data_IF_399561467661
#
_entry.id   IF_399561467661
#
_cell.length_a   1.000
_cell.length_b   1.000
_cell.length_c   1.000
_cell.angle_alpha   90.00
_cell.angle_beta   90.00
_cell.angle_gamma   90.00
#
_symmetry.space_group_name_H-M   'P 1'
#
loop_
_entity.id
_entity.type
_entity.pdbx_description
1 polymer ?
#
# COMPACT_ATOMS: atom_id res chain seq x y z
N UNK A 1 -4.31 19.62 -1.50
CA UNK A 1 -4.30 18.53 -2.28
C UNK A 1 -5.82 18.20 -2.47
N UNK A 2 -6.28 17.90 -3.82
CA UNK A 2 -7.56 17.67 -4.36
C UNK A 2 -7.76 16.06 -4.12
N UNK A 3 -8.68 15.61 -3.60
CA UNK A 3 -9.24 14.22 -3.23
C UNK A 3 -10.74 13.85 -3.57
N UNK A 4 -11.15 12.78 -4.03
CA UNK A 4 -11.82 11.79 -4.38
C UNK A 4 -12.60 11.43 -3.47
N UNK A 5 -13.70 11.13 -3.29
CA UNK A 5 -14.54 10.58 -1.93
C UNK A 5 -15.14 9.04 -2.73
N UNK A 6 -14.49 7.83 -2.39
CA UNK A 6 -14.92 6.52 -2.98
C UNK A 6 -15.78 6.35 -2.50
N UNK A 7 -16.78 5.44 -2.76
CA UNK A 7 -17.92 4.44 -2.38
C UNK A 7 -18.03 4.39 -0.81
N UNK A 8 -17.17 4.11 -0.31
CA UNK A 8 -16.77 4.02 0.85
C UNK A 8 -17.06 5.07 1.82
N UNK A 9 -17.01 5.78 1.57
CA UNK A 9 -16.82 7.46 2.01
C UNK A 9 -15.46 8.07 2.49
N UNK A 10 -14.27 7.21 2.20
CA UNK A 10 -13.02 7.74 2.54
C UNK A 10 -12.46 8.28 1.08
N UNK A 11 -11.42 9.42 1.76
CA UNK A 11 -11.37 10.06 0.95
C UNK A 11 -9.41 9.97 0.28
N UNK A 12 -9.60 9.24 -0.71
CA UNK A 12 -8.77 9.49 -1.63
C UNK A 12 -8.02 10.71 -2.55
N UNK A 13 -6.23 10.79 -2.00
CA UNK A 13 -5.77 11.85 -2.40
C UNK A 13 -5.87 11.67 -3.87
N UNK A 14 -6.09 12.50 -5.38
CA UNK A 14 -6.62 12.19 -6.50
C UNK A 14 -4.90 12.35 -7.22
N UNK A 15 -3.81 12.39 -6.57
CA UNK A 15 -2.68 12.17 -6.90
C UNK A 15 -1.80 11.32 -6.27
N UNK A 16 -0.72 10.81 -6.40
CA UNK A 16 -0.30 9.59 -5.38
C UNK A 16 1.37 9.35 -5.95
N UNK A 17 2.34 8.41 -5.33
CA UNK A 17 3.55 8.22 -5.88
C UNK A 17 3.80 6.73 -5.71
N UNK A 18 3.65 6.35 -6.85
CA UNK A 18 4.21 5.06 -7.39
C UNK A 18 5.49 4.61 -7.32
N UNK A 19 5.78 3.34 -6.56
CA UNK A 19 7.04 2.63 -6.30
C UNK A 19 7.44 1.43 -7.41
N UNK A 20 6.68 1.62 -7.83
CA UNK A 20 7.20 0.43 -9.27
C UNK A 20 8.63 0.42 -10.08
N UNK A 21 9.10 -0.62 -10.19
CA UNK A 21 10.55 -0.57 -10.90
C UNK A 21 11.50 0.15 -9.90
N UNK A 22 10.95 0.51 -8.53
CA UNK A 22 12.26 1.25 -7.86
C UNK A 22 12.93 0.36 -7.04
N UNK A 23 13.60 -0.20 -7.47
CA UNK A 23 13.99 -2.45 -6.98
C UNK A 23 15.55 -1.87 -5.86
N UNK A 24 16.67 -0.95 -6.24
CA UNK A 24 16.83 -0.39 -4.59
C UNK A 24 15.88 0.06 -3.91
N UNK A 25 16.08 -0.97 -2.35
CA UNK A 25 15.42 -0.57 -1.34
C UNK A 25 15.68 0.69 -0.26
N UNK A 26 17.41 1.35 -0.66
CA UNK A 26 17.44 2.48 0.37
C UNK A 26 17.36 3.53 -0.85
N UNK A 27 17.58 3.56 -2.27
CA UNK A 27 16.72 4.47 -3.07
C UNK A 27 15.29 4.63 -2.75
N UNK A 28 14.13 3.22 -2.64
CA UNK A 28 12.92 3.63 -3.01
C UNK A 28 12.74 4.09 -1.46
N UNK A 29 12.97 3.71 -0.35
CA UNK A 29 12.80 4.71 0.38
C UNK A 29 13.18 6.23 1.10
N UNK A 30 14.65 6.41 0.33
CA UNK A 30 14.67 7.51 0.06
C UNK A 30 13.45 8.54 -0.68
N UNK A 31 13.31 7.69 -1.94
CA UNK A 31 12.34 8.74 -2.85
C UNK A 31 10.88 8.96 -1.84
N UNK A 32 10.09 7.97 -1.18
CA UNK A 32 9.04 8.20 -0.23
C UNK A 32 9.11 9.02 0.20
N UNK A 33 10.42 9.08 1.10
CA UNK A 33 10.61 10.45 2.23
C UNK A 33 10.57 11.53 1.20
N UNK A 34 10.94 12.19 0.00
CA UNK A 34 11.27 12.96 -0.54
C UNK A 34 9.75 13.51 -0.95
N UNK A 35 9.22 12.53 -1.54
CA UNK A 35 7.19 12.41 -2.22
C UNK A 35 6.92 12.94 -0.55
N UNK A 36 6.94 12.44 0.53
CA UNK A 36 6.26 13.11 1.76
C UNK A 36 6.52 14.58 1.81
N UNK A 37 7.90 15.23 1.45
CA UNK A 37 8.22 16.40 2.10
C UNK A 37 7.61 17.40 1.16
N UNK A 38 7.40 16.92 -0.14
CA UNK A 38 7.01 17.37 -1.63
C UNK A 38 5.54 17.27 -0.97
N UNK A 39 5.04 16.71 -0.37
CA UNK A 39 3.68 16.92 -0.11
C UNK A 39 2.93 15.57 -0.59
N UNK A 40 3.14 14.80 -0.71
CA UNK A 40 2.62 13.78 -1.19
C UNK A 40 1.92 12.77 0.12
N UNK A 41 0.78 12.34 -0.15
CA UNK A 41 -0.30 11.64 0.49
C UNK A 41 -0.80 10.42 0.47
N UNK A 42 -0.67 9.86 -0.87
CA UNK A 42 -1.07 8.83 -1.47
C UNK A 42 0.48 8.00 -1.68
N UNK A 43 0.40 6.52 -1.31
CA UNK A 43 1.63 5.95 -2.32
C UNK A 43 0.54 4.85 -2.63
N UNK A 44 1.52 3.94 -3.68
CA UNK A 44 1.16 2.56 -4.29
C UNK A 44 2.33 1.73 -4.61
N UNK A 45 1.98 1.09 -4.04
CA UNK A 45 2.93 -0.42 -3.89
C UNK A 45 2.14 -1.37 -4.28
N UNK A 46 3.46 -2.87 -3.86
CA UNK A 46 2.56 -4.08 -4.25
C UNK A 46 3.50 -5.25 -3.50
N UNK A 47 2.79 -6.23 -3.67
CA UNK A 47 3.34 -7.25 -2.55
C UNK A 47 4.74 -7.57 -3.92
N UNK A 48 4.47 -7.79 -4.93
CA UNK A 48 5.27 -7.97 -6.12
C UNK A 48 6.72 -6.93 -6.50
N UNK A 49 6.38 -5.98 -6.12
CA UNK A 49 7.19 -4.97 -6.26
C UNK A 49 8.67 -5.14 -5.26
N UNK A 50 8.30 -6.18 -4.46
CA UNK A 50 9.46 -6.28 -3.17
C UNK A 50 10.05 -5.53 -2.64
N UNK A 51 9.51 -4.22 -2.77
CA UNK A 51 10.03 -2.87 -1.81
C UNK A 51 8.87 -2.29 -1.01
N UNK A 52 7.74 -3.14 -0.34
CA UNK A 52 7.52 -2.91 0.72
C UNK A 52 7.69 -2.58 2.12
N UNK A 53 8.87 -2.82 2.46
CA UNK A 53 9.64 -3.06 3.54
C UNK A 53 10.44 -1.28 3.55
N UNK A 54 11.28 -1.57 2.10
CA UNK A 54 11.37 -0.23 1.94
C UNK A 54 10.56 1.40 1.86
N UNK A 55 8.90 0.98 1.58
CA UNK A 55 7.92 1.86 1.77
C UNK A 55 7.54 2.14 3.33
N UNK A 56 7.53 1.51 3.98
CA UNK A 56 7.40 1.15 5.52
C UNK A 56 8.15 2.00 6.48
N UNK A 57 9.38 1.23 6.41
CA UNK A 57 10.64 2.11 6.75
C UNK A 57 10.66 3.67 6.67
N UNK A 58 10.42 3.99 5.57
CA UNK A 58 10.13 5.52 5.14
C UNK A 58 8.65 5.95 5.90
N UNK A 59 7.45 5.17 5.63
CA UNK A 59 6.42 6.09 6.22
C UNK A 59 6.84 6.01 8.22
N UNK A 60 6.96 5.15 8.64
CA UNK A 60 7.47 4.72 10.42
C UNK A 60 8.79 5.86 10.26
N UNK A 61 9.45 6.60 9.60
CA UNK A 61 10.76 7.63 9.58
C UNK A 61 9.92 8.57 9.46
N UNK A 62 8.96 9.32 8.62
CA UNK A 62 8.20 10.50 8.53
C UNK A 62 7.51 10.68 9.94
N UNK A 63 6.78 9.75 9.99
CA UNK A 63 6.28 9.79 11.77
C UNK A 63 6.97 9.76 12.53
N UNK A 64 7.90 9.23 12.85
CA UNK A 64 8.70 9.20 14.17
C UNK A 64 9.48 10.65 14.03
N UNK A 65 9.41 11.60 12.60
CA UNK A 65 10.05 13.10 12.66
C UNK A 65 8.88 14.11 12.65
N UNK A 66 7.57 13.25 13.30
CA UNK A 66 6.63 14.31 13.07
C UNK A 66 5.85 14.96 11.90
N UNK A 67 6.74 14.72 10.56
CA UNK A 67 6.40 15.44 9.36
C UNK A 67 4.64 14.95 8.81
N UNK A 68 4.42 14.05 8.95
CA UNK A 68 3.23 13.30 8.98
C UNK A 68 2.73 11.84 9.73
N UNK A 69 1.28 12.28 10.38
CA UNK A 69 0.51 11.40 10.85
C UNK A 69 0.53 9.73 10.12
N UNK A 70 -0.37 9.02 10.53
CA UNK A 70 -0.66 7.47 9.56
C UNK A 70 -1.64 8.26 9.13
N UNK A 71 -2.51 8.60 9.53
CA UNK A 71 -3.94 9.08 8.97
C UNK A 71 -3.90 9.78 8.03
N UNK A 72 -2.95 10.50 8.59
CA UNK A 72 -2.42 11.51 6.95
C UNK A 72 -1.92 11.14 5.47
N UNK A 73 -2.01 9.59 5.70
CA UNK A 73 -1.00 9.32 4.74
C UNK A 73 -2.29 8.04 4.20
N UNK A 74 -2.77 8.05 2.97
CA UNK A 74 -3.12 6.84 2.04
C UNK A 74 -2.43 5.62 1.48
N UNK A 75 -2.41 3.82 1.93
CA UNK A 75 -1.16 3.78 1.62
C UNK A 75 -1.99 2.49 0.79
N UNK A 76 -1.87 1.99 -0.32
CA UNK A 76 -2.39 1.63 -1.70
C UNK A 76 -1.26 0.18 -1.80
N UNK A 77 -2.11 -1.60 -1.38
CA UNK A 77 -1.30 -2.29 -1.60
C UNK A 77 -2.20 -3.49 -2.58
N UNK A 78 -1.06 -4.10 -3.22
CA UNK A 78 -1.91 -5.32 -3.97
C UNK A 78 -1.84 -6.59 -3.55
N UNK A 79 -2.45 -7.20 -3.75
CA UNK A 79 -2.41 -8.79 -3.75
C UNK A 79 -2.41 -9.42 -4.94
N UNK A 80 -0.91 -10.30 -4.78
CA UNK A 80 -0.37 -10.99 -5.98
C UNK A 80 -0.94 -11.97 -6.55
N UNK A 81 -0.83 -12.70 -7.26
CA UNK A 81 -1.33 -13.95 -8.29
C UNK A 81 -1.27 -15.42 -7.27
N UNK A 82 -0.27 -15.44 -6.80
CA UNK A 82 0.07 -16.50 -6.26
C UNK A 82 -0.80 -16.60 -4.96
N UNK A 83 -1.09 -15.55 -4.46
CA UNK A 83 -1.84 -15.19 -3.26
C UNK A 83 -3.60 -15.19 -2.98
N UNK A 84 -3.68 -15.19 -4.71
CA UNK A 84 -5.45 -15.29 -4.84
C UNK A 84 -6.03 -16.53 -4.69
N UNK A 85 -6.18 -17.46 -4.07
CA UNK A 85 -7.14 -18.37 -3.81
C UNK A 85 -7.31 -17.92 -2.36
N UNK A 86 -8.50 -18.58 -1.68
CA UNK A 86 -9.94 -18.02 -0.93
C UNK A 86 -9.30 -18.36 0.57
N UNK A 87 -8.12 -19.49 0.69
CA UNK A 87 -6.98 -19.39 2.00
C UNK A 87 -6.01 -19.12 2.29
N UNK A 88 -5.49 -18.35 0.84
CA UNK A 88 -4.29 -17.37 0.71
C UNK A 88 -4.27 -16.31 0.70
N UNK A 89 -5.48 -15.54 1.14
CA UNK A 89 -5.99 -14.22 0.95
C UNK A 89 -5.05 -13.11 2.59
N UNK A 90 -6.22 -13.88 3.25
CA UNK A 90 -5.84 -13.37 4.80
C UNK A 90 -4.08 -13.58 5.02
N UNK A 91 -3.23 -14.58 4.28
CA UNK A 91 -1.97 -14.67 4.35
C UNK A 91 -1.15 -13.68 3.64
N UNK A 92 -1.81 -13.03 2.46
CA UNK A 92 -1.00 -12.29 1.23
C UNK A 92 -1.45 -11.08 2.51
N UNK A 93 -2.32 -10.30 2.76
CA UNK A 93 -2.58 -8.67 3.26
C UNK A 93 -1.89 -8.85 4.55
N UNK A 94 -1.37 -10.14 5.09
CA UNK A 94 -0.74 -9.89 6.78
C UNK A 94 0.44 -10.18 6.31
N UNK A 95 0.71 -10.26 5.38
CA UNK A 95 2.62 -10.34 4.62
C UNK A 95 2.44 -8.66 4.29
N UNK A 96 1.96 -8.14 3.71
CA UNK A 96 1.67 -6.72 3.43
C UNK A 96 1.93 -5.52 4.33
N UNK A 97 0.94 -6.10 5.58
CA UNK A 97 0.64 -5.26 6.87
C UNK A 97 2.28 -5.80 7.76
N UNK A 98 2.70 -6.58 7.17
CA UNK A 98 3.87 -6.79 8.75
C UNK A 98 4.86 -6.01 7.54
N UNK A 99 5.46 -6.12 6.24
CA UNK A 99 6.44 -5.54 5.42
C UNK A 99 6.57 -4.12 5.53
N UNK A 100 4.86 -3.36 5.57
CA UNK A 100 5.01 -2.35 5.45
C UNK A 100 4.79 -1.48 7.13
N UNK A 101 5.25 -2.35 7.92
CA UNK A 101 4.79 -1.95 9.66
C UNK A 101 3.74 -0.94 10.14
N UNK A 102 2.41 -1.13 9.14
CA UNK A 102 1.60 -0.32 9.85
C UNK A 102 0.09 -1.75 9.97
N UNK A 103 -0.76 -0.96 10.62
CA UNK A 103 -1.85 -1.64 11.01
C UNK A 103 -3.35 -1.94 10.34
N UNK A 104 -2.81 -1.25 8.79
CA UNK A 104 -4.09 -0.92 8.16
C UNK A 104 -3.75 -0.57 7.00
N UNK A 105 -4.39 -1.18 5.70
CA UNK A 105 -4.05 -0.56 4.56
C UNK A 105 -5.19 0.41 4.32
N UNK A 106 -5.43 1.67 3.49
CA UNK A 106 -6.35 2.47 2.87
C UNK A 106 -7.12 1.83 1.62
N UNK A 107 -6.08 1.30 0.81
CA UNK A 107 -6.85 0.13 -0.27
C UNK A 107 -5.81 -0.82 -0.34
N UNK A 108 -6.90 -1.90 -0.73
CA UNK A 108 -6.15 -3.30 -1.06
C UNK A 108 -6.57 -3.82 -2.48
N UNK A 109 -6.13 -3.99 -3.47
CA UNK A 109 -6.30 -4.21 -4.37
C UNK A 109 -5.77 -5.75 -5.07
N UNK A 110 -6.99 -6.63 -5.82
CA UNK A 110 -6.64 -7.91 -6.94
C UNK A 110 -5.66 -7.06 -8.10
N UNK A 111 -4.00 -7.89 -7.84
CA UNK A 111 -3.15 -6.86 -9.06
C UNK A 111 -3.42 -7.58 -10.06
N UNK A 112 -4.38 -8.47 -10.56
CA UNK A 112 -4.21 -9.16 -12.10
C UNK A 112 -5.49 -10.02 -11.95
N UNK A 113 -6.16 -9.64 -12.89
CA UNK A 113 -7.68 -10.58 -13.78
C UNK A 113 -6.78 -12.26 -13.91
N UNK A 114 -6.08 -12.29 -13.10
CA UNK A 114 -5.83 -14.33 -12.98
C UNK A 114 -5.90 -15.03 -11.67
N UNK A 115 -6.29 -16.33 -12.35
CA UNK A 115 -6.71 -17.34 -11.38
C UNK A 115 -7.98 -17.25 -10.60
N UNK A 116 -8.19 -17.65 -9.64
CA UNK A 116 -9.31 -17.50 -8.69
C UNK A 116 -10.12 -15.81 -8.04
N UNK A 117 -9.57 -15.43 -9.05
CA UNK A 117 -10.23 -13.52 -8.44
C UNK A 117 -11.25 -13.17 -7.22
N UNK A 118 -12.27 -14.33 -8.48
CA UNK A 118 -13.80 -14.01 -7.59
C UNK A 118 -13.77 -14.47 -6.28
N UNK A 119 -12.90 -15.59 -5.60
CA UNK A 119 -12.80 -16.32 -4.44
C UNK A 119 -11.68 -15.33 -3.67
N UNK A 120 -11.30 -14.72 -4.42
CA UNK A 120 -9.94 -13.81 -3.90
C UNK A 120 -10.72 -12.31 -3.24
N UNK A 121 -11.40 -11.96 -4.08
CA UNK A 121 -12.37 -11.08 -4.01
C UNK A 121 -13.23 -11.15 -2.42
N UNK A 122 -14.02 -12.31 -2.18
CA UNK A 122 -14.97 -12.99 -1.59
C UNK A 122 -13.94 -12.79 -0.25
N UNK A 123 -12.50 -13.34 -0.03
CA UNK A 123 -11.64 -13.27 0.87
C UNK A 123 -11.58 -11.70 1.23
N UNK A 124 -11.15 -10.75 0.24
CA UNK A 124 -10.81 -9.11 0.66
C UNK A 124 -12.14 -8.61 0.88
N UNK A 125 -13.55 -8.98 0.89
CA UNK A 125 -14.51 -8.72 1.73
C UNK A 125 -14.87 -9.17 3.03
N UNK A 126 -14.12 -10.14 3.76
CA UNK A 126 -14.17 -10.81 4.67
C UNK A 126 -12.77 -9.96 6.02
N UNK A 127 -11.71 -9.29 5.34
CA UNK A 127 -10.52 -9.00 6.17
C UNK A 127 -10.73 -7.69 6.47
#
# INVERSE_FOLDING_TARGET
MEYITLNTGARMPMMGFGVFQVTDLAQCKQVVLDAIDAGYRLFDTAAVYGNETAVGEAVAEAIAKGAVTREDLFITSKLWVQDMNAEDVDAGINQSLKNLGVEYLDLYLLHQAMGDYFSAWRGLEQA
#
